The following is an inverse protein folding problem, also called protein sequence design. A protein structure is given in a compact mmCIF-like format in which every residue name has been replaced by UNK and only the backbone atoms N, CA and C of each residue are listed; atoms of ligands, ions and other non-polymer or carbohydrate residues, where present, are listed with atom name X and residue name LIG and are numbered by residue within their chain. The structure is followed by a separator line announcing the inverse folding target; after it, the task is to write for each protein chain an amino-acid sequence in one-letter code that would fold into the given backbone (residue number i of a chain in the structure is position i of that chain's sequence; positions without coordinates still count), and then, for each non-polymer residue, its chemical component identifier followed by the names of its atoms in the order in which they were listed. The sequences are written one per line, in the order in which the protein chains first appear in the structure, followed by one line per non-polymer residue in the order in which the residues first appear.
data_IF_460659847056
#
_entry.id   IF_460659847056
#
_cell.length_a   1.000
_cell.length_b   1.000
_cell.length_c   1.000
_cell.angle_alpha   90.00
_cell.angle_beta   90.00
_cell.angle_gamma   90.00
#
_symmetry.space_group_name_H-M   'P 1'
#
loop_
_entity.id
_entity.type
_entity.pdbx_description
1 polymer ?
#
# COMPACT_ATOMS: atom_id res chain seq x y z
N UNK A 1 -19.90 10.94 0.13
CA UNK A 1 -20.81 10.48 -1.32
C UNK A 1 -19.68 9.96 -2.01
N UNK A 2 -20.35 8.54 -2.42
CA UNK A 2 -19.74 7.81 -2.99
C UNK A 2 -20.49 7.03 -4.39
N UNK A 3 -19.91 6.71 -5.82
CA UNK A 3 -20.76 6.07 -6.88
C UNK A 3 -19.81 4.80 -7.22
N UNK A 4 -21.11 4.14 -7.42
CA UNK A 4 -20.43 2.64 -7.72
C UNK A 4 -20.12 2.62 -9.07
N UNK A 5 -18.83 2.67 -9.76
CA UNK A 5 -18.24 2.56 -11.05
C UNK A 5 -18.65 1.03 -11.38
N UNK A 6 -19.78 0.58 -12.04
CA UNK A 6 -19.87 -1.02 -12.42
C UNK A 6 -18.88 -1.20 -13.50
N UNK A 7 -18.41 -0.51 -14.44
CA UNK A 7 -17.44 -1.14 -15.36
C UNK A 7 -16.24 -1.24 -14.60
N UNK A 8 -15.70 -0.25 -13.65
CA UNK A 8 -14.31 -0.80 -12.92
C UNK A 8 -14.57 -1.15 -12.21
N UNK A 9 -15.59 -1.36 -11.50
CA UNK A 9 -16.00 -2.24 -10.09
C UNK A 9 -15.50 -1.85 -9.18
N UNK A 10 -15.34 -0.44 -8.44
CA UNK A 10 -14.75 0.24 -7.64
C UNK A 10 -15.28 1.92 -7.01
N UNK A 11 -15.47 1.86 -5.77
CA UNK A 11 -15.82 2.95 -5.51
C UNK A 11 -15.66 4.38 -5.76
N UNK A 12 -15.80 5.11 -6.25
CA UNK A 12 -15.24 6.46 -6.82
C UNK A 12 -16.00 7.96 -5.96
N UNK A 13 -15.17 8.21 -5.17
CA UNK A 13 -15.64 9.57 -4.45
C UNK A 13 -16.30 10.77 -5.07
N UNK A 14 -17.22 11.56 -4.62
CA UNK A 14 -18.06 12.30 -5.33
C UNK A 14 -17.18 13.48 -4.46
N UNK A 15 -16.47 13.58 -3.70
CA UNK A 15 -15.56 14.86 -2.77
C UNK A 15 -14.59 15.00 -3.41
N UNK A 16 -13.79 16.08 -4.15
CA UNK A 16 -12.62 16.25 -4.81
C UNK A 16 -11.54 16.65 -3.84
N UNK A 17 -11.95 17.36 -2.61
CA UNK A 17 -11.01 17.53 -1.58
C UNK A 17 -9.85 16.17 -1.52
N UNK A 18 -8.78 16.51 -1.32
CA UNK A 18 -7.76 15.97 -1.18
C UNK A 18 -7.46 15.41 0.44
N UNK A 19 -7.57 14.05 0.54
CA UNK A 19 -7.75 13.75 1.87
C UNK A 19 -5.90 13.45 2.68
N UNK A 20 -5.01 13.70 1.85
CA UNK A 20 -3.93 13.44 2.07
C UNK A 20 -3.09 14.61 2.35
N UNK A 21 -3.43 16.08 1.91
CA UNK A 21 -2.79 17.15 2.08
C UNK A 21 -3.87 18.02 2.66
N UNK A 22 -4.76 18.03 2.38
CA UNK A 22 -6.58 18.90 3.17
C UNK A 22 -6.56 19.71 2.62
N UNK A 23 -5.60 20.53 1.58
CA UNK A 23 -5.34 21.63 0.66
C UNK A 23 -6.10 21.31 -0.78
N UNK A 24 -5.02 20.34 -1.37
CA UNK A 24 -5.72 20.53 -2.76
C UNK A 24 -6.95 19.95 -3.41
N UNK A 25 -7.20 19.67 -4.36
CA UNK A 25 -8.55 19.05 -5.41
C UNK A 25 -7.92 18.28 -5.95
N UNK A 26 -8.66 16.83 -6.27
CA UNK A 26 -8.65 15.89 -7.35
C UNK A 26 -8.90 16.45 -8.61
N UNK A 27 -7.87 16.20 -9.57
CA UNK A 27 -8.48 16.91 -11.14
C UNK A 27 -9.03 15.63 -11.84
N UNK A 28 -8.73 14.88 -11.58
CA UNK A 28 -8.83 13.68 -12.15
C UNK A 28 -8.65 12.42 -11.10
N UNK A 29 -10.24 11.42 -11.99
CA UNK A 29 -10.66 10.19 -11.28
C UNK A 29 -9.49 9.33 -10.68
N UNK A 30 -8.32 9.45 -12.14
CA UNK A 30 -7.40 8.03 -11.64
C UNK A 30 -6.28 9.10 -11.14
N UNK A 31 -6.44 10.32 -10.45
CA UNK A 31 -5.29 10.78 -9.47
C UNK A 31 -5.56 10.51 -8.11
N UNK A 32 -6.90 9.47 -7.77
CA UNK A 32 -7.41 9.62 -6.74
C UNK A 32 -6.47 7.95 -6.11
N UNK A 33 -6.58 7.42 -5.02
CA UNK A 33 -5.95 6.44 -4.66
C UNK A 33 -6.62 5.45 -4.61
N UNK A 34 -6.96 4.02 -4.86
CA UNK A 34 -8.08 3.08 -4.48
C UNK A 34 -7.58 1.96 -3.68
N UNK A 35 -7.54 2.26 -2.71
CA UNK A 35 -7.39 1.17 -1.51
C UNK A 35 -8.07 0.06 -1.72
N UNK A 36 -7.95 -1.58 -1.45
CA UNK A 36 -8.98 -2.65 -1.95
C UNK A 36 -9.29 -2.61 -0.60
N UNK A 37 -10.24 -3.08 -0.17
CA UNK A 37 -11.16 -3.55 1.01
C UNK A 37 -11.56 -4.84 0.94
N UNK A 38 -11.19 -5.44 1.58
CA UNK A 38 -11.60 -6.94 1.93
C UNK A 38 -12.60 -7.56 2.58
N UNK A 39 -13.76 -8.44 2.46
CA UNK A 39 -14.29 -9.07 3.31
C UNK A 39 -15.02 -10.42 3.22
N UNK A 40 -14.40 -10.71 4.53
CA UNK A 40 -14.72 -12.46 4.31
C UNK A 40 -15.76 -12.89 4.35
N UNK A 41 -16.34 -13.94 3.40
CA UNK A 41 -17.73 -14.34 3.09
C UNK A 41 -17.63 -15.55 3.37
N UNK A 42 -17.16 -16.67 3.75
CA UNK A 42 -17.13 -17.92 3.98
C UNK A 42 -15.72 -18.13 4.23
N UNK A 43 -15.65 -19.28 5.02
CA UNK A 43 -14.48 -20.37 5.26
C UNK A 43 -14.59 -21.73 5.54
N UNK A 44 -13.95 -22.17 4.84
CA UNK A 44 -14.02 -23.90 5.24
C UNK A 44 -12.84 -24.26 5.77
N UNK A 45 -12.77 -24.86 6.89
CA UNK A 45 -11.79 -25.53 7.92
C UNK A 45 -12.17 -26.85 8.42
N UNK A 46 -11.79 -27.80 6.86
CA UNK A 46 -11.09 -28.92 7.36
C UNK A 46 -10.36 -29.69 7.78
N UNK A 47 -10.28 -30.98 8.52
CA UNK A 47 -8.62 -30.98 8.73
C UNK A 47 -7.52 -31.35 7.72
N UNK A 48 -8.27 -31.52 6.55
CA UNK A 48 -7.51 -31.80 5.48
C UNK A 48 -7.24 -30.54 4.46
N UNK A 49 -8.23 -29.73 4.91
CA UNK A 49 -8.66 -29.10 3.50
C UNK A 49 -9.14 -27.50 4.41
N UNK A 50 -8.48 -25.97 3.80
CA UNK A 50 -8.81 -25.04 4.22
C UNK A 50 -9.46 -23.88 3.20
N UNK A 51 -10.03 -23.55 3.25
CA UNK A 51 -10.50 -22.38 2.14
C UNK A 51 -11.13 -21.30 2.36
N UNK A 52 -11.17 -20.21 1.97
CA UNK A 52 -11.84 -18.60 2.41
C UNK A 52 -12.33 -18.05 1.01
N UNK A 53 -13.20 -18.08 1.00
CA UNK A 53 -13.97 -16.97 -0.49
C UNK A 53 -14.06 -15.58 0.82
N UNK A 54 -13.95 -14.24 -0.43
CA UNK A 54 -14.15 -12.95 0.11
C UNK A 54 -14.53 -12.30 -1.14
N UNK A 55 -15.19 -10.98 -0.81
CA UNK A 55 -15.35 -9.64 -1.57
C UNK A 55 -14.26 -8.58 -1.49
N UNK A 56 -13.90 -8.32 -2.68
CA UNK A 56 -12.89 -7.52 -2.69
C UNK A 56 -13.74 -5.81 -3.39
N UNK A 57 -13.53 -5.22 -3.10
CA UNK A 57 -14.36 -3.82 -3.49
C UNK A 57 -12.70 -2.64 -3.31
N UNK A 58 -12.46 -2.03 -4.26
CA UNK A 58 -11.41 -0.99 -4.70
C UNK A 58 -12.10 0.15 -3.99
N UNK A 59 -11.60 1.38 -3.40
CA UNK A 59 -12.40 2.11 -2.23
C UNK A 59 -11.74 3.72 -2.35
N UNK A 60 -12.00 4.64 -3.80
CA UNK A 60 -11.19 5.90 -3.83
C UNK A 60 -10.75 6.73 -2.47
N UNK A 61 -10.06 6.79 -2.35
CA UNK A 61 -9.57 8.32 -1.43
C UNK A 61 -8.61 9.08 -2.43
N UNK A 62 -9.81 10.29 -1.84
CA UNK A 62 -9.51 11.60 -3.21
C UNK A 62 -8.14 12.14 -2.29
N UNK A 63 -7.63 12.11 -3.92
CA UNK A 63 -6.08 13.00 -3.79
C UNK A 63 -5.46 13.03 -5.20
N UNK A 64 -5.25 14.69 -4.79
CA UNK A 64 -4.88 15.61 -5.74
C UNK A 64 -3.48 15.35 -6.87
N UNK A 65 -3.16 15.18 -7.92
CA UNK A 65 -1.55 15.26 -8.88
C UNK A 65 -0.61 15.48 -8.14
N UNK A 66 -0.47 16.40 -7.31
CA UNK A 66 0.86 16.82 -6.49
C UNK A 66 0.97 15.42 -5.37
N UNK A 67 -0.03 15.38 -4.78
CA UNK A 67 0.07 13.95 -3.94
C UNK A 67 0.71 13.04 -4.50
N UNK A 68 -0.17 12.39 -5.80
CA UNK A 68 0.17 11.89 -6.56
C UNK A 68 1.31 11.84 -6.56
N UNK A 69 2.24 12.61 -7.12
CA UNK A 69 3.60 12.36 -7.84
C UNK A 69 4.53 12.13 -6.49
N UNK A 70 3.93 12.95 -5.43
CA UNK A 70 4.65 12.57 -4.33
C UNK A 70 5.06 11.78 -3.81
N UNK A 71 3.67 10.64 -3.80
CA UNK A 71 4.15 9.15 -3.29
C UNK A 71 4.38 8.37 -4.31
N UNK A 72 4.36 8.49 -6.02
CA UNK A 72 4.68 7.65 -6.71
C UNK A 72 6.40 8.09 -6.54
N UNK A 73 7.20 9.63 -6.48
CA UNK A 73 8.74 9.73 -6.37
C UNK A 73 9.00 9.03 -5.16
N UNK A 74 8.51 9.13 -4.46
CA UNK A 74 8.90 8.51 -2.82
C UNK A 74 9.07 7.24 -2.99
N UNK A 75 8.16 6.33 -3.45
CA UNK A 75 8.27 4.87 -3.92
C UNK A 75 9.54 4.76 -4.42
N UNK A 76 9.88 5.33 -5.43
CA UNK A 76 10.66 5.04 -6.45
C UNK A 76 11.82 5.22 -6.30
N UNK A 77 12.23 6.38 -5.52
CA UNK A 77 13.60 6.69 -4.64
C UNK A 77 13.85 5.97 -3.62
N UNK A 78 12.84 5.74 -2.67
CA UNK A 78 12.95 4.76 -1.54
C UNK A 78 13.51 3.02 -2.10
N UNK A 79 12.98 3.11 -2.86
CA UNK A 79 13.07 1.57 -3.51
C UNK A 79 14.77 1.27 -4.25
N UNK A 80 14.85 2.35 -5.08
CA UNK A 80 16.36 2.53 -5.28
C UNK A 80 17.57 2.74 -4.60
N UNK A 81 16.91 3.68 -3.46
CA UNK A 81 17.97 3.71 -2.15
C UNK A 81 17.87 2.30 -1.43
N UNK A 82 16.56 1.55 -1.07
CA UNK A 82 17.10 1.00 -0.21
C UNK A 82 17.49 -0.49 -1.09
N UNK A 83 17.22 -0.66 -2.21
CA UNK A 83 17.90 -2.02 -3.12
C UNK A 83 19.44 -1.74 -2.95
N UNK A 84 19.78 -0.58 -3.65
CA UNK A 84 21.27 -0.28 -3.63
C UNK A 84 22.18 -0.42 -2.41
N UNK A 85 21.36 -0.27 -1.30
CA UNK A 85 21.73 -0.23 0.23
C UNK A 85 21.92 -1.77 0.47
N UNK A 86 21.05 -2.64 0.47
CA UNK A 86 21.09 -4.00 0.43
C UNK A 86 21.69 -4.89 -0.86
N UNK A 87 22.12 -4.52 -1.79
CA UNK A 87 22.91 -5.01 -3.10
C UNK A 87 24.25 -4.76 -2.27
N UNK A 88 24.48 -3.55 -2.01
CA UNK A 88 26.03 -3.62 -1.28
C UNK A 88 26.41 -3.91 -0.48
N UNK A 89 25.29 -4.59 0.79
CA UNK A 89 25.60 -5.20 1.69
C UNK A 89 25.75 -6.61 1.50
N UNK A 90 25.03 -7.51 0.43
CA UNK A 90 25.12 -8.38 0.38
C UNK A 90 26.63 -8.59 -0.55
N UNK A 91 27.50 -7.92 -1.34
CA UNK A 91 28.48 -8.21 -2.31
C UNK A 91 29.86 -8.00 -1.14
N UNK A 92 29.13 -7.06 0.04
CA UNK A 92 30.23 -6.78 0.87
C UNK A 92 30.32 -8.35 2.07
N UNK A 93 28.78 -9.04 2.04
CA UNK A 93 29.22 -10.10 2.98
C UNK A 93 29.76 -11.16 1.74
N UNK A 94 29.60 -11.24 0.36
CA UNK A 94 30.48 -12.28 -0.55
C UNK A 94 31.98 -12.50 -0.16
N UNK A 95 32.01 -10.49 -0.17
CA UNK A 95 33.56 -10.42 -0.17
C UNK A 95 34.38 -10.74 1.15
N UNK A 96 33.83 -10.60 2.36
CA UNK A 96 34.09 -11.29 3.38
C UNK A 96 33.86 -12.85 3.73
N UNK A 97 33.10 -13.77 3.41
CA UNK A 97 32.82 -15.31 3.51
C UNK A 97 32.47 -16.04 2.44
N UNK A 98 33.20 -15.62 1.20
CA UNK A 98 33.06 -16.31 -0.31
C UNK A 98 32.05 -16.96 -0.05
N UNK A 99 31.85 -18.32 -0.46
CA UNK A 99 30.75 -19.14 -0.80
C UNK A 99 29.46 -18.79 0.32
N UNK A 100 29.99 -18.79 1.65
CA UNK A 100 29.31 -18.70 2.85
C UNK A 100 28.21 -17.13 2.36
N UNK A 101 28.86 -16.64 1.80
CA UNK A 101 28.03 -15.36 1.47
C UNK A 101 26.40 -15.48 1.07
N UNK A 102 26.27 -16.65 0.70
CA UNK A 102 24.75 -16.97 0.07
C UNK A 102 23.52 -17.38 1.30
N UNK A 103 24.28 -16.81 2.77
CA UNK A 103 23.02 -16.82 4.09
C UNK A 103 22.66 -15.13 4.16
N UNK A 104 23.69 -14.25 4.12
CA UNK A 104 23.06 -12.75 3.42
C UNK A 104 22.58 -12.49 2.68
N UNK A 105 21.82 -13.34 1.71
CA UNK A 105 20.58 -13.15 0.62
C UNK A 105 19.28 -13.00 1.05
N UNK A 106 19.23 -13.73 2.34
CA UNK A 106 17.72 -13.72 3.02
C UNK A 106 17.62 -12.12 3.92
N UNK A 107 18.73 -11.87 4.56
CA UNK A 107 18.57 -10.52 5.25
C UNK A 107 18.94 -9.48 4.83
N UNK A 108 19.70 -9.58 3.34
CA UNK A 108 19.42 -8.24 2.54
C UNK A 108 18.03 -8.31 1.81
N UNK A 109 17.46 -9.45 1.26
CA UNK A 109 16.17 -9.25 0.57
C UNK A 109 15.19 -8.99 1.54
N UNK A 110 15.10 -9.13 2.92
CA UNK A 110 14.41 -8.09 3.66
C UNK A 110 14.73 -7.05 3.67
N UNK A 111 15.63 -6.45 4.36
CA UNK A 111 16.42 -5.14 4.05
C UNK A 111 16.10 -4.19 2.83
N UNK A 112 16.22 -4.98 1.76
CA UNK A 112 15.48 -4.30 0.56
C UNK A 112 14.16 -3.80 0.50
N UNK A 113 12.95 -4.97 0.42
CA UNK A 113 12.07 -4.72 1.09
C UNK A 113 11.28 -3.62 2.35
N UNK A 114 11.50 -4.30 3.03
CA UNK A 114 11.09 -3.24 4.45
C UNK A 114 11.50 -2.24 4.64
N UNK A 115 13.11 -1.88 3.66
CA UNK A 115 13.57 -0.72 3.87
C UNK A 115 13.29 0.51 2.89
N UNK A 116 12.65 -0.16 1.87
CA UNK A 116 11.72 0.73 0.71
C UNK A 116 10.23 0.92 1.48
N UNK A 117 9.70 -0.01 2.25
CA UNK A 117 8.18 0.96 2.57
C UNK A 117 8.68 2.00 3.54
N UNK A 118 9.34 1.81 4.74
CA UNK A 118 10.02 2.39 5.71
C UNK A 118 10.44 4.23 5.18
N UNK A 119 11.51 4.14 4.08
CA UNK A 119 12.17 5.28 3.40
C UNK A 119 10.86 6.01 2.54
N UNK A 120 10.04 4.95 1.94
CA UNK A 120 8.80 5.55 1.16
C UNK A 120 7.99 6.10 2.17
N UNK A 121 7.37 5.77 3.82
CA UNK A 121 7.07 6.34 4.65
C UNK A 121 7.34 7.54 5.16
N UNK A 122 8.76 7.56 5.75
CA UNK A 122 9.34 8.78 5.93
C UNK A 122 9.54 10.08 5.18
N UNK A 123 9.87 9.59 3.72
CA UNK A 123 10.01 10.63 2.63
C UNK A 123 8.38 11.28 2.49
N UNK A 124 7.42 10.24 2.28
CA UNK A 124 6.24 10.83 2.11
C UNK A 124 5.59 11.84 3.80
N UNK A 125 5.78 11.26 4.68
CA UNK A 125 5.45 12.22 6.05
C UNK A 125 6.48 13.83 5.97
N UNK A 126 7.90 13.47 5.49
CA UNK A 126 9.00 14.46 5.53
C UNK A 126 8.21 15.43 4.52
N UNK A 127 7.06 15.56 3.81
CA UNK A 127 6.39 16.41 3.38
C UNK A 127 5.59 16.77 3.11
N UNK A 128 5.21 16.51 4.74
CA UNK A 128 3.54 16.89 5.46
C UNK A 128 2.77 16.58 4.77
N UNK A 129 2.52 15.50 3.98
CA UNK A 129 0.99 14.49 3.76
C UNK A 129 1.05 12.98 4.44
N UNK A 130 -0.25 12.73 4.47
CA UNK A 130 -0.57 11.21 4.75
C UNK A 130 0.05 10.47 3.77
N UNK A 131 0.48 8.99 4.38
CA UNK A 131 0.90 7.87 3.90
C UNK A 131 -0.33 7.54 3.17
N UNK A 132 -0.60 6.56 2.39
CA UNK A 132 -1.42 6.02 1.26
C UNK A 132 -2.51 5.46 2.53
N UNK A 133 -1.97 4.37 3.38
CA UNK A 133 -2.58 3.89 4.42
C UNK A 133 -3.50 4.71 5.34
N UNK A 134 -2.36 5.51 5.69
CA UNK A 134 -2.95 6.93 6.99
C UNK A 134 -4.34 7.61 6.62
N UNK A 135 -4.24 8.10 4.91
CA UNK A 135 -5.34 8.85 4.34
C UNK A 135 -6.46 7.80 3.83
N UNK A 136 -6.16 6.95 3.56
CA UNK A 136 -7.49 5.76 4.11
C UNK A 136 -8.04 5.62 5.02
N UNK A 137 -7.05 5.49 6.32
CA UNK A 137 -7.88 5.52 7.72
C UNK A 137 -8.22 6.90 7.95
N UNK A 138 -7.97 7.83 7.75
CA UNK A 138 -8.97 8.69 7.49
C UNK A 138 -10.39 8.97 6.78
N UNK A 139 -10.88 8.35 5.39
CA UNK A 139 -11.43 8.22 5.21
C UNK A 139 -12.85 7.84 5.32
N UNK A 140 -13.60 8.62 5.88
CA UNK A 140 -15.16 7.98 6.02
C UNK A 140 -16.06 6.61 5.34
N UNK A 141 -15.59 6.76 4.28
CA UNK A 141 -16.15 5.40 3.19
C UNK A 141 -15.76 4.29 3.96
N UNK A 142 -14.20 4.58 3.91
CA UNK A 142 -13.36 3.47 4.68
C UNK A 142 -13.62 3.19 6.06
N UNK A 143 -13.78 3.80 6.77
CA UNK A 143 -14.00 3.65 7.88
C UNK A 143 -15.48 3.14 8.35
N UNK A 144 -16.47 3.43 7.59
CA UNK A 144 -18.01 2.80 7.39
C UNK A 144 -17.66 1.15 6.69
N UNK A 145 -17.19 1.25 6.22
CA UNK A 145 -17.05 -0.25 5.77
C UNK A 145 -15.68 -1.01 6.89
N UNK A 146 -15.12 -0.58 7.42
CA UNK A 146 -14.32 -1.17 8.54
C UNK A 146 -15.13 -1.39 9.79
N UNK A 147 -15.82 -0.89 9.85
CA UNK A 147 -17.10 -0.49 10.84
C UNK A 147 -18.17 -2.20 10.37
N UNK A 148 -18.32 -2.34 9.22
CA UNK A 148 -18.92 -3.50 8.55
C UNK A 148 -18.22 -4.76 8.42
N UNK A 149 -17.16 -4.79 9.00
CA UNK A 149 -16.43 -5.97 8.77
C UNK A 149 -15.34 -5.92 7.40
N UNK A 150 -15.23 -5.21 6.68
CA UNK A 150 -14.18 -5.07 5.84
C UNK A 150 -12.87 -4.73 6.33
N UNK A 151 -11.45 -5.63 5.99
CA UNK A 151 -10.49 -5.20 6.30
C UNK A 151 -9.54 -4.70 5.03
N UNK A 152 -8.50 -3.93 5.45
CA UNK A 152 -7.37 -3.84 4.29
C UNK A 152 -6.65 -4.79 3.91
N UNK A 153 -6.63 -6.31 5.06
CA UNK A 153 -5.43 -7.55 4.72
C UNK A 153 -6.74 -8.67 4.07
N UNK A 154 -6.04 -9.01 2.80
CA UNK A 154 -6.63 -9.78 1.99
C UNK A 154 -7.05 -11.30 2.99
N UNK A 155 -8.04 -11.67 3.40
CA UNK A 155 -8.29 -13.30 4.11
C UNK A 155 -7.38 -14.24 3.51
N UNK A 156 -6.74 -14.95 4.18
CA UNK A 156 -6.19 -15.81 3.66
C UNK A 156 -6.44 -17.26 3.79
N UNK A 157 -6.58 -18.58 3.60
CA UNK A 157 -6.99 -19.94 3.60
C UNK A 157 -5.41 -19.92 4.54
#
# INVERSE_FOLDING_TARGET
MYIFNKQKKRLEPTITKCQYCETGHSTSMEDNYFIPMFKENDRTNVIVYRSVKYSKIPVGVPRCRDCKNIHVLAAGRAAQISWAVAIAIIISIFAIWGIWGIFGIFPGLFLGAGGTILLTNKMIKDKGIYTKLDGAKQNEAVQDLIIHGWSFTQPTA
#
